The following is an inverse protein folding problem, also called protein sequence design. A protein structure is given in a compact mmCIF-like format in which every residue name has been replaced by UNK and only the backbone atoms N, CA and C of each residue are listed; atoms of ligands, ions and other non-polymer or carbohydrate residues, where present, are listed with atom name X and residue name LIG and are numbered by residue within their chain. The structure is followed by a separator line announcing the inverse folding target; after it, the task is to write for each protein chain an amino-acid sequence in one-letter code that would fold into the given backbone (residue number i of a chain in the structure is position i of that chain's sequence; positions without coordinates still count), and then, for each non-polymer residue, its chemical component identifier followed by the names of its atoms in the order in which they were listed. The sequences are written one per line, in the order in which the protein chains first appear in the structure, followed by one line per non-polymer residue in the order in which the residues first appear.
data_IF_549949745312
#
_entry.id   IF_549949745312
#
_cell.length_a   1.000
_cell.length_b   1.000
_cell.length_c   1.000
_cell.angle_alpha   90.00
_cell.angle_beta   90.00
_cell.angle_gamma   90.00
#
_symmetry.space_group_name_H-M   'P 1'
#
loop_
_entity.id
_entity.type
_entity.pdbx_description
1 polymer ?
#
# COMPACT_ATOMS: atom_id res chain seq x y z
N UNK A 1 8.36 7.33 -27.09
CA UNK A 1 8.04 7.67 -25.37
C UNK A 1 9.46 6.99 -24.79
N UNK A 2 9.68 8.12 -24.00
CA UNK A 2 10.63 7.24 -22.85
C UNK A 2 10.00 6.39 -21.75
N UNK A 3 10.78 5.41 -21.92
CA UNK A 3 10.25 4.44 -21.24
C UNK A 3 11.37 4.54 -19.57
N UNK A 4 10.88 4.59 -18.31
CA UNK A 4 11.81 4.64 -17.13
C UNK A 4 12.07 3.07 -17.07
N UNK A 5 13.23 2.75 -16.74
CA UNK A 5 13.61 1.81 -15.99
C UNK A 5 13.84 1.93 -14.57
N UNK A 6 12.43 1.10 -14.20
CA UNK A 6 12.34 1.46 -12.68
C UNK A 6 13.95 0.70 -11.84
N UNK A 7 14.90 0.24 -12.50
CA UNK A 7 16.03 -0.23 -12.01
C UNK A 7 17.27 0.48 -12.70
N UNK A 8 17.22 1.33 -13.14
CA UNK A 8 17.97 2.18 -13.43
C UNK A 8 18.97 3.11 -12.70
N UNK A 9 20.23 3.76 -12.88
CA UNK A 9 20.81 4.17 -12.01
C UNK A 9 20.14 5.87 -11.97
N UNK A 10 20.13 6.37 -12.65
CA UNK A 10 19.04 7.57 -12.85
C UNK A 10 18.05 7.59 -11.60
N UNK A 11 16.80 6.14 -11.52
CA UNK A 11 15.47 6.30 -10.81
C UNK A 11 16.21 6.01 -9.36
N UNK A 12 17.39 5.16 -9.20
CA UNK A 12 18.00 5.10 -7.32
C UNK A 12 18.63 6.46 -6.90
N UNK A 13 18.58 6.82 -8.15
CA UNK A 13 19.67 8.95 -7.10
C UNK A 13 18.25 9.35 -7.07
N UNK A 14 17.42 9.59 -7.62
CA UNK A 14 15.83 9.99 -7.22
C UNK A 14 15.12 9.32 -6.21
N UNK A 15 15.45 8.61 -6.17
CA UNK A 15 14.63 7.44 -4.95
C UNK A 15 15.56 8.01 -3.26
N UNK A 16 16.76 8.11 -3.51
CA UNK A 16 17.92 8.59 -2.52
C UNK A 16 17.59 10.22 -2.39
N UNK A 17 17.49 10.85 -3.03
CA UNK A 17 16.99 12.85 -2.90
C UNK A 17 15.60 12.49 -2.46
N UNK A 18 14.67 12.14 -3.32
CA UNK A 18 13.48 12.12 -2.43
C UNK A 18 12.99 11.11 -1.63
N UNK A 19 13.50 10.48 -0.54
CA UNK A 19 12.95 9.54 0.54
C UNK A 19 12.68 10.34 1.50
N UNK A 20 11.64 9.85 2.14
CA UNK A 20 10.98 9.93 3.21
C UNK A 20 11.63 9.41 4.45
N UNK A 21 11.29 9.79 5.62
CA UNK A 21 11.88 8.79 6.91
C UNK A 21 10.55 7.58 6.89
N UNK A 22 11.09 6.43 7.56
CA UNK A 22 10.48 5.10 7.73
C UNK A 22 9.33 5.59 8.41
N UNK A 23 8.25 5.30 8.34
CA UNK A 23 6.98 5.29 8.77
C UNK A 23 7.24 4.15 10.17
N UNK A 24 6.52 4.14 11.38
CA UNK A 24 6.59 3.10 12.37
C UNK A 24 5.96 1.97 11.69
N UNK A 25 6.33 0.90 12.24
CA UNK A 25 6.00 -0.25 11.72
C UNK A 25 4.72 -0.87 12.56
N UNK A 26 3.64 -1.28 11.37
CA UNK A 26 2.34 -1.60 11.80
C UNK A 26 2.34 -3.01 12.14
N UNK A 27 2.06 -3.34 14.16
CA UNK A 27 1.92 -4.77 14.21
C UNK A 27 0.35 -4.74 14.34
N UNK A 28 0.02 -5.63 13.49
CA UNK A 28 -1.43 -6.03 13.93
C UNK A 28 -1.51 -6.85 15.34
N UNK A 29 -2.16 -6.39 15.85
CA UNK A 29 -3.02 -6.71 17.22
C UNK A 29 -4.25 -7.33 17.46
N UNK A 30 -4.74 -7.68 16.03
CA UNK A 30 -6.09 -8.41 15.93
C UNK A 30 -6.15 -9.31 14.30
N UNK A 31 -6.31 -10.44 14.31
CA UNK A 31 -6.79 -11.01 13.12
C UNK A 31 -7.52 -10.26 12.26
N UNK A 32 -7.40 -10.66 10.84
CA UNK A 32 -7.87 -10.02 9.69
C UNK A 32 -9.47 -10.11 9.69
N UNK A 33 -10.86 -9.87 9.93
CA UNK A 33 -11.74 -10.48 10.17
C UNK A 33 -12.40 -10.52 8.65
N UNK A 34 -12.78 -8.90 8.04
CA UNK A 34 -13.13 -9.28 6.64
C UNK A 34 -12.02 -8.57 5.41
N UNK A 35 -11.99 -9.21 4.30
CA UNK A 35 -11.44 -8.65 2.82
C UNK A 35 -12.75 -8.26 2.17
N UNK A 36 -12.50 -7.37 1.66
CA UNK A 36 -13.63 -6.56 0.73
C UNK A 36 -12.06 -6.66 -1.04
N UNK A 37 -12.33 -7.47 -1.60
CA UNK A 37 -11.47 -7.68 -2.70
C UNK A 37 -12.28 -6.46 -4.51
N UNK A 38 -12.96 -5.74 -3.77
CA UNK A 38 -13.87 -4.81 -5.01
C UNK A 38 -12.51 -3.98 -5.67
N UNK A 39 -13.24 -3.60 -6.91
CA UNK A 39 -11.85 -2.42 -7.13
C UNK A 39 -12.05 -1.36 -6.73
N UNK A 40 -11.47 -0.08 -6.87
CA UNK A 40 -11.96 1.42 -6.99
C UNK A 40 -13.05 1.77 -7.56
N UNK A 41 -14.27 3.05 -7.33
CA UNK A 41 -15.46 3.00 -7.63
C UNK A 41 -16.55 2.38 -7.57
N UNK A 42 -16.57 1.33 -7.14
CA UNK A 42 -17.16 -0.14 -7.00
C UNK A 42 -17.83 0.17 -5.62
N UNK A 43 -17.93 1.60 -4.70
CA UNK A 43 -18.68 1.42 -3.57
C UNK A 43 -17.88 0.98 -2.37
N UNK A 44 -16.96 1.31 -2.36
CA UNK A 44 -15.57 0.94 -1.57
C UNK A 44 -15.39 1.66 0.09
N UNK A 45 -16.13 2.73 -0.37
CA UNK A 45 -16.29 3.96 0.75
C UNK A 45 -17.64 3.78 1.36
N UNK A 46 -18.74 3.85 0.69
CA UNK A 46 -19.94 3.33 1.06
C UNK A 46 -19.55 1.85 2.28
N UNK A 47 -18.85 0.98 1.52
CA UNK A 47 -18.91 -0.61 2.37
C UNK A 47 -18.10 -0.10 3.20
N UNK A 48 -16.96 0.64 3.61
CA UNK A 48 -16.15 0.94 4.53
C UNK A 48 -16.97 1.74 5.81
N UNK A 49 -17.72 2.44 5.61
CA UNK A 49 -18.53 3.67 6.29
C UNK A 49 -19.77 2.38 7.00
N UNK A 50 -20.18 1.27 6.04
CA UNK A 50 -21.08 0.01 6.20
C UNK A 50 -20.52 -0.85 7.55
N UNK A 51 -18.95 -0.60 7.77
CA UNK A 51 -18.55 -2.04 8.43
C UNK A 51 -18.33 -1.02 9.44
N UNK A 52 -18.11 -0.22 9.52
CA UNK A 52 -17.74 0.76 10.58
C UNK A 52 -18.94 1.06 11.54
N UNK A 53 -19.89 1.52 11.06
CA UNK A 53 -21.41 1.11 11.90
C UNK A 53 -21.63 -0.12 12.16
N UNK A 54 -21.50 -1.41 11.79
CA UNK A 54 -21.62 -2.51 12.19
C UNK A 54 -20.74 -2.76 13.29
N UNK A 55 -19.89 -1.90 14.22
CA UNK A 55 -18.98 -2.48 14.88
C UNK A 55 -17.14 -2.61 14.72
N UNK A 56 -17.11 -2.27 13.28
CA UNK A 56 -16.05 -3.08 13.14
C UNK A 56 -14.75 -1.37 13.89
N UNK A 57 -13.63 -1.57 14.39
CA UNK A 57 -12.98 -0.69 14.99
C UNK A 57 -12.31 0.31 14.14
N UNK A 58 -11.66 -0.50 13.34
CA UNK A 58 -10.48 0.49 12.03
C UNK A 58 -11.35 -0.60 10.58
N UNK A 59 -11.19 0.28 9.61
CA UNK A 59 -11.02 -0.35 8.22
C UNK A 59 -10.36 0.36 7.32
N UNK A 60 -9.18 -0.31 6.80
CA UNK A 60 -7.72 0.08 6.36
C UNK A 60 -8.87 0.11 4.44
N UNK A 61 -8.80 1.51 3.82
CA UNK A 61 -9.36 2.05 2.64
C UNK A 61 -8.02 2.81 1.93
N UNK A 62 -8.80 2.88 0.37
CA UNK A 62 -7.55 3.85 -0.47
C UNK A 62 -7.09 4.90 0.37
N UNK A 63 -8.42 5.50 1.08
CA UNK A 63 -7.85 6.85 2.08
C UNK A 63 -7.09 6.80 2.93
N UNK A 64 -7.12 5.82 3.57
CA UNK A 64 -5.85 5.93 4.39
C UNK A 64 -4.08 5.99 3.34
N UNK A 65 -3.81 5.50 2.37
CA UNK A 65 -3.14 6.13 1.76
C UNK A 65 -2.67 7.32 1.43
N UNK A 66 -3.88 8.30 1.00
CA UNK A 66 -3.96 9.33 0.67
C UNK A 66 -3.29 10.08 2.24
N UNK A 67 -4.45 10.22 3.36
CA UNK A 67 -4.61 11.19 4.11
C UNK A 67 -3.81 10.55 5.48
N UNK A 68 -2.88 9.58 5.55
CA UNK A 68 -2.36 9.09 6.62
C UNK A 68 -0.93 9.84 7.25
N UNK A 69 -0.92 10.36 8.14
CA UNK A 69 0.09 10.86 9.11
C UNK A 69 1.01 9.92 10.13
N UNK A 70 2.16 9.65 10.25
CA UNK A 70 3.22 9.34 9.02
C UNK A 70 2.50 8.58 7.70
N UNK A 71 2.83 8.63 6.56
CA UNK A 71 2.21 8.21 5.19
C UNK A 71 3.29 6.82 4.86
N UNK A 72 2.30 5.58 4.65
CA UNK A 72 2.64 4.53 4.56
C UNK A 72 2.92 4.32 2.98
N UNK A 73 3.14 5.61 1.82
CA UNK A 73 2.73 5.06 0.70
C UNK A 73 4.42 4.50 0.26
N UNK A 74 5.17 4.48 0.88
CA UNK A 74 6.45 4.27 0.06
C UNK A 74 6.82 2.22 0.73
N UNK A 75 6.08 1.74 1.67
CA UNK A 75 5.85 0.33 2.14
C UNK A 75 5.20 -0.38 1.02
N UNK A 76 3.93 0.77 0.15
CA UNK A 76 2.86 -0.07 -0.66
C UNK A 76 3.70 0.13 -1.76
N UNK A 77 4.14 0.34 -2.09
CA UNK A 77 5.37 0.37 -3.33
C UNK A 77 6.37 -0.19 -3.14
N UNK A 78 6.87 -0.70 -2.00
CA UNK A 78 8.38 -1.89 -1.90
C UNK A 78 7.49 -2.78 -1.96
N UNK A 79 6.45 -2.69 -1.81
CA UNK A 79 5.81 -4.78 -1.99
C UNK A 79 4.72 -4.59 -3.36
N UNK A 80 4.80 -3.72 -3.92
CA UNK A 80 3.89 -3.95 -5.29
C UNK A 80 5.52 -4.27 -5.88
N UNK A 81 6.40 -3.63 -5.95
CA UNK A 81 7.34 -3.99 -6.99
C UNK A 81 8.21 -5.59 -6.25
N UNK A 82 7.94 -5.90 -5.34
CA UNK A 82 7.97 -7.16 -4.44
C UNK A 82 7.34 -8.12 -5.52
N UNK A 83 6.06 -7.93 -5.77
CA UNK A 83 5.62 -8.89 -6.16
C UNK A 83 5.42 -8.85 -7.78
N UNK A 84 5.38 -7.97 -8.42
CA UNK A 84 4.95 -7.46 -9.83
C UNK A 84 6.51 -6.75 -10.71
N UNK A 85 7.60 -6.85 -9.91
CA UNK A 85 8.65 -6.43 -10.55
C UNK A 85 10.26 -7.58 -10.44
N UNK A 86 10.26 -7.94 -9.39
CA UNK A 86 11.23 -9.33 -9.18
C UNK A 86 10.63 -10.21 -9.81
N UNK A 87 11.66 -11.14 -10.14
CA UNK A 87 11.15 -12.50 -10.74
C UNK A 87 10.40 -12.88 -9.45
N UNK A 88 9.60 -14.02 -10.00
CA UNK A 88 9.33 -15.06 -8.85
C UNK A 88 10.46 -15.91 -8.12
N UNK A 89 10.52 -15.68 -6.91
CA UNK A 89 11.48 -17.01 -6.09
C UNK A 89 11.07 -17.88 -6.67
N UNK A 90 11.98 -18.79 -7.02
CA UNK A 90 11.76 -20.56 -7.41
C UNK A 90 11.13 -21.49 -6.66
N UNK A 91 11.13 -20.92 -5.23
CA UNK A 91 10.74 -21.76 -3.88
C UNK A 91 9.22 -21.66 -4.05
N UNK A 92 8.38 -21.18 -4.62
CA UNK A 92 6.79 -21.32 -4.36
C UNK A 92 5.95 -22.53 -5.20
#
# INVERSE_FOLDING_TARGET
MFRLNLNGWFVHVLEYVYSLPEPPKRERTKPMEVICVGLPRTGTESLQNALLRLGYDHTLHGWNIIFEDPNYCQQYVRLSRKKYVTEPSKDR
#
